data_IF_032975088647
#
_entry.id   IF_032975088647
#
_cell.length_a   1.000
_cell.length_b   1.000
_cell.length_c   1.000
_cell.angle_alpha   90.00
_cell.angle_beta   90.00
_cell.angle_gamma   90.00
#
_symmetry.space_group_name_H-M   'P 1'
#
loop_
_entity.id
_entity.type
_entity.pdbx_description
1 polymer ?
#
# COMPACT_ATOMS: atom_id res chain seq x y z
N UNK A 1 2.99 -7.08 -27.49
CA UNK A 1 1.75 -6.93 -26.34
C UNK A 1 1.77 -7.93 -25.06
N UNK A 2 1.83 -7.29 -24.40
CA UNK A 2 2.03 -5.96 -23.47
C UNK A 2 2.74 -6.11 -22.00
N UNK A 3 3.62 -5.43 -22.10
CA UNK A 3 4.85 -5.61 -20.89
C UNK A 3 4.80 -3.99 -19.70
N UNK A 4 3.29 -3.36 -19.59
CA UNK A 4 2.99 -2.54 -18.99
C UNK A 4 2.09 -2.94 -17.81
N UNK A 5 1.99 -3.95 -17.76
CA UNK A 5 1.41 -4.43 -16.54
C UNK A 5 2.03 -4.21 -15.09
N UNK A 6 3.32 -4.14 -14.77
CA UNK A 6 3.97 -4.61 -13.56
C UNK A 6 4.28 -3.19 -12.96
N UNK A 7 3.95 -2.17 -12.90
CA UNK A 7 3.35 -0.92 -12.74
C UNK A 7 2.36 -0.10 -12.06
N UNK A 8 1.45 -0.69 -12.89
CA UNK A 8 0.01 0.33 -13.00
C UNK A 8 -0.60 0.00 -11.75
N UNK A 9 -0.04 -1.88 -11.83
CA UNK A 9 -1.33 -2.21 -10.50
C UNK A 9 -0.92 -2.01 -9.17
N UNK A 10 1.04 -2.05 -9.11
CA UNK A 10 1.31 -1.30 -7.81
C UNK A 10 0.86 0.41 -8.01
N UNK A 11 0.84 1.02 -8.23
CA UNK A 11 0.12 2.32 -7.96
C UNK A 11 -1.49 2.42 -7.66
N UNK A 12 -2.04 1.65 -8.48
CA UNK A 12 -3.91 1.40 -8.61
C UNK A 12 -3.84 1.17 -7.21
N UNK A 13 -3.30 0.28 -6.74
CA UNK A 13 -3.37 -0.34 -5.25
C UNK A 13 -2.98 0.46 -4.47
N UNK A 14 -1.63 1.18 -4.47
CA UNK A 14 -1.73 2.14 -3.93
C UNK A 14 -2.91 3.26 -3.28
N UNK A 15 -2.75 4.13 -4.65
CA UNK A 15 -4.22 4.95 -4.58
C UNK A 15 -5.26 4.24 -3.75
N UNK A 16 -5.86 3.20 -4.25
CA UNK A 16 -7.24 2.63 -3.63
C UNK A 16 -6.82 2.74 -1.90
N UNK A 17 -5.61 2.32 -1.13
CA UNK A 17 -5.54 1.98 -0.04
C UNK A 17 -5.21 3.39 0.84
N UNK A 18 -4.38 4.25 -0.08
CA UNK A 18 -4.71 5.80 0.55
C UNK A 18 -6.09 6.21 0.76
N UNK A 19 -7.21 6.09 -0.17
CA UNK A 19 -8.45 6.62 -0.53
C UNK A 19 -9.61 5.82 1.21
N UNK A 20 -9.03 4.16 1.16
CA UNK A 20 -9.35 3.45 2.15
C UNK A 20 -8.76 3.82 3.48
N UNK A 21 -7.48 4.37 3.93
CA UNK A 21 -6.95 4.65 5.11
C UNK A 21 -7.66 6.16 5.81
N UNK A 22 -7.33 7.30 4.34
CA UNK A 22 -7.87 8.48 4.90
C UNK A 22 -9.22 8.51 5.06
N UNK A 23 -10.23 7.30 4.45
CA UNK A 23 -11.63 7.28 5.06
C UNK A 23 -11.82 6.65 6.64
N UNK A 24 -11.48 5.47 6.49
CA UNK A 24 -10.62 5.37 8.02
C UNK A 24 -10.63 6.10 9.31
N UNK A 25 -8.94 7.35 8.82
CA UNK A 25 -9.03 8.18 9.60
C UNK A 25 -10.11 9.34 10.28
N UNK A 26 -10.72 9.97 9.34
CA UNK A 26 -11.81 10.53 9.32
C UNK A 26 -13.12 10.01 9.80
N UNK A 27 -13.26 9.24 9.49
CA UNK A 27 -14.22 7.90 10.64
C UNK A 27 -14.06 8.03 11.91
N UNK A 28 -12.65 8.16 12.29
CA UNK A 28 -12.16 8.40 13.87
C UNK A 28 -11.62 9.40 14.21
N UNK A 29 -12.10 10.63 13.34
CA UNK A 29 -12.39 11.99 13.95
C UNK A 29 -10.57 12.57 14.06
N UNK A 30 -9.56 11.64 13.15
CA UNK A 30 -8.58 11.90 13.30
C UNK A 30 -8.25 13.79 12.21
N UNK A 31 -7.15 14.65 13.04
CA UNK A 31 -7.41 15.64 12.61
C UNK A 31 -6.60 15.62 11.20
N UNK A 32 -6.60 16.84 9.73
CA UNK A 32 -5.64 16.24 8.59
C UNK A 32 -4.35 16.21 8.48
N UNK A 33 -3.76 17.01 9.59
CA UNK A 33 -2.63 17.02 9.68
C UNK A 33 -2.01 15.63 10.24
N UNK A 34 -2.27 15.10 11.38
CA UNK A 34 -2.18 13.71 11.71
C UNK A 34 -2.39 12.54 10.43
N UNK A 35 -3.35 12.62 9.76
CA UNK A 35 -3.88 11.90 8.63
C UNK A 35 -2.85 11.10 7.35
N UNK A 36 -2.31 12.92 7.20
CA UNK A 36 -1.27 12.11 6.28
C UNK A 36 0.23 11.42 6.69
N UNK A 37 0.82 11.86 8.00
CA UNK A 37 1.79 10.79 8.89
C UNK A 37 1.33 9.27 8.36
N UNK A 38 -0.15 9.25 9.39
CA UNK A 38 -0.53 7.97 9.76
C UNK A 38 -0.83 7.39 8.01
N UNK A 39 -1.08 7.71 7.04
CA UNK A 39 -1.45 7.45 5.88
C UNK A 39 0.05 6.82 4.94
N UNK A 40 0.92 7.73 5.36
CA UNK A 40 2.24 7.37 4.93
C UNK A 40 3.07 6.20 5.72
N UNK A 41 3.22 6.01 7.54
CA UNK A 41 3.01 4.94 8.05
C UNK A 41 2.39 3.47 7.46
N UNK A 42 1.14 3.67 7.37
CA UNK A 42 0.39 2.24 6.55
C UNK A 42 1.02 1.76 5.04
N UNK A 43 1.03 3.08 4.29
CA UNK A 43 1.66 2.42 2.70
C UNK A 43 2.96 1.79 3.00
N UNK A 44 4.25 2.91 3.90
CA UNK A 44 5.14 1.96 4.19
C UNK A 44 5.35 0.63 4.64
N UNK A 45 4.25 0.21 5.79
CA UNK A 45 4.32 -1.45 6.29
C UNK A 45 3.77 -1.67 5.49
N UNK A 46 2.50 -1.70 4.61
CA UNK A 46 1.92 -2.46 3.30
C UNK A 46 3.10 -2.91 2.50
N UNK A 47 4.18 -1.69 2.31
CA UNK A 47 4.83 -1.54 0.94
C UNK A 47 6.36 -2.93 1.53
N UNK A 48 6.73 -2.86 3.09
CA UNK A 48 7.35 -3.96 3.25
C UNK A 48 7.43 -5.34 3.55
N UNK A 49 5.50 -5.06 3.78
CA UNK A 49 4.72 -6.67 3.80
C UNK A 49 4.49 -7.30 2.55
N UNK A 50 4.37 -6.20 1.83
CA UNK A 50 4.33 -6.75 0.00
C UNK A 50 5.30 -7.00 -0.25
N UNK A 51 6.69 -6.71 -0.20
CA UNK A 51 8.27 -6.71 -0.56
C UNK A 51 8.33 -8.37 0.08
N UNK A 52 7.91 -8.35 1.31
CA UNK A 52 8.27 -9.70 2.18
C UNK A 52 7.09 -10.84 1.19
N UNK A 53 6.10 -10.54 1.19
CA UNK A 53 5.19 -11.61 0.45
C UNK A 53 5.78 -11.92 -1.18
N UNK A 54 6.65 -11.08 -1.26
CA UNK A 54 7.41 -11.09 -2.96
C UNK A 54 8.53 -12.45 -2.74
N UNK A 55 9.15 -11.81 -1.78
CA UNK A 55 10.30 -12.52 -1.63
C UNK A 55 10.01 -13.63 -0.93
N UNK A 56 9.17 -13.82 -0.31
CA UNK A 56 8.68 -15.31 0.47
C UNK A 56 7.96 -15.50 -0.90
N UNK A 57 7.45 -16.21 -1.80
CA UNK A 57 6.73 -16.61 -2.78
C UNK A 57 7.65 -17.24 -3.68
N UNK A 58 9.02 -16.66 -3.92
CA UNK A 58 10.12 -16.94 -4.79
C UNK A 58 11.07 -18.22 -4.26
N UNK A 59 10.89 -18.26 -2.65
CA UNK A 59 11.33 -19.26 -1.90
C UNK A 59 10.63 -21.20 -1.92
N UNK A 60 9.75 -20.85 -2.92
CA UNK A 60 9.84 -22.46 -3.29
C UNK A 60 10.36 -22.93 -4.50
N UNK A 61 11.83 -23.24 -4.98
CA UNK A 61 12.10 -23.80 -5.72
C UNK A 61 13.68 -24.21 -5.15
N UNK A 62 14.12 -25.12 -4.02
CA UNK A 62 15.06 -25.68 -3.94
C UNK A 62 14.77 -27.03 -3.27
#
# INVERSE_FOLDING_TARGET
>A
NSTTIDWTIKESVQATLRRNVRRILRKFGYPPDLQEKAVETVITQAKMLAEDLVKNGDNKEE
#
